data_IF_322271009562
#
_entry.id   IF_322271009562
#
_cell.length_a   1.000
_cell.length_b   1.000
_cell.length_c   1.000
_cell.angle_alpha   90.00
_cell.angle_beta   90.00
_cell.angle_gamma   90.00
#
_symmetry.space_group_name_H-M   'P 1'
#
loop_
_entity.id
_entity.type
_entity.pdbx_description
1 polymer ?
#
# COMPACT_ATOMS: atom_id res chain seq x y z
N UNK A 1 14.80 7.53 5.99
CA UNK A 1 13.88 6.93 6.72
C UNK A 1 13.40 5.41 5.79
N UNK A 2 13.49 3.97 5.97
CA UNK A 2 12.90 2.65 4.92
C UNK A 2 11.57 3.24 5.63
N UNK A 3 11.02 2.12 4.28
CA UNK A 3 9.55 1.86 4.49
C UNK A 3 9.21 1.31 5.83
N UNK A 4 10.05 0.62 6.10
CA UNK A 4 9.68 -0.32 7.34
C UNK A 4 10.11 0.21 8.63
N UNK A 5 11.21 1.43 8.27
CA UNK A 5 11.23 2.17 9.89
C UNK A 5 9.73 2.79 9.69
N UNK A 6 9.10 3.55 8.71
CA UNK A 6 8.18 4.37 8.25
C UNK A 6 7.20 4.06 8.79
N UNK A 7 6.80 2.13 8.72
CA UNK A 7 5.71 2.05 9.19
C UNK A 7 5.72 1.64 10.41
N UNK A 8 6.83 0.83 11.35
CA UNK A 8 6.82 0.93 12.12
C UNK A 8 6.79 2.06 13.25
N UNK A 9 7.04 3.57 12.99
CA UNK A 9 6.77 4.89 13.47
C UNK A 9 5.26 4.91 13.55
N UNK A 10 4.23 4.60 12.08
CA UNK A 10 2.90 4.76 12.27
C UNK A 10 2.29 3.69 13.31
N UNK A 11 2.74 2.91 13.67
CA UNK A 11 2.18 1.57 14.38
C UNK A 11 2.61 2.23 15.61
N UNK A 12 3.38 2.87 16.16
CA UNK A 12 3.90 3.81 17.40
C UNK A 12 3.27 4.75 18.02
N UNK A 13 2.63 5.29 16.54
CA UNK A 13 1.76 7.01 16.63
C UNK A 13 3.13 7.93 16.55
N UNK A 14 4.60 7.21 16.36
CA UNK A 14 5.46 8.65 16.23
C UNK A 14 4.95 9.19 14.35
N UNK A 15 4.47 8.52 13.69
CA UNK A 15 4.45 9.08 12.62
C UNK A 15 2.83 8.66 11.62
N UNK A 16 2.86 9.81 10.87
CA UNK A 16 1.50 9.86 10.16
C UNK A 16 1.10 8.82 9.27
N UNK A 17 0.17 8.06 9.37
CA UNK A 17 -0.28 7.11 7.92
C UNK A 17 -0.01 7.98 6.78
N UNK A 18 0.08 8.81 6.31
CA UNK A 18 0.09 9.82 5.01
C UNK A 18 1.78 9.64 5.02
N UNK A 19 2.53 9.78 5.69
CA UNK A 19 4.11 9.69 5.70
C UNK A 19 4.46 8.54 5.44
N UNK A 20 3.69 7.50 5.38
CA UNK A 20 4.18 5.94 4.95
C UNK A 20 3.14 5.75 3.30
N UNK A 21 2.24 6.82 3.05
CA UNK A 21 1.48 6.55 2.01
C UNK A 21 2.46 6.97 1.14
N UNK A 22 2.99 8.06 1.24
CA UNK A 22 4.17 9.06 0.15
C UNK A 22 5.19 7.81 -0.10
N UNK A 23 5.63 7.05 1.19
CA UNK A 23 6.63 6.67 0.78
C UNK A 23 6.08 5.18 0.05
N UNK A 24 4.79 4.93 -0.21
CA UNK A 24 4.21 3.29 -0.67
C UNK A 24 3.75 3.71 -1.94
N UNK A 25 2.94 5.27 -2.22
CA UNK A 25 2.18 5.47 -3.46
C UNK A 25 3.05 4.90 -4.86
N UNK A 26 4.29 5.25 -5.11
CA UNK A 26 4.36 4.90 -6.03
C UNK A 26 4.40 3.13 -6.83
N UNK A 27 4.68 2.60 -5.12
CA UNK A 27 4.22 0.98 -5.32
C UNK A 27 2.85 0.82 -5.54
N UNK A 28 2.15 1.75 -4.74
CA UNK A 28 0.70 1.13 -5.08
C UNK A 28 0.40 1.17 -6.16
N UNK A 29 0.82 2.64 -6.65
CA UNK A 29 0.21 2.97 -8.26
C UNK A 29 1.02 1.90 -8.77
N UNK A 30 1.80 1.76 -9.14
CA UNK A 30 2.48 0.25 -9.89
C UNK A 30 1.53 -0.91 -10.07
N UNK A 31 1.63 -1.32 -8.85
CA UNK A 31 0.14 -2.42 -8.69
C UNK A 31 -1.19 -2.17 -9.51
N UNK A 32 -1.57 -1.20 -8.94
CA UNK A 32 -3.10 -0.79 -10.12
C UNK A 32 -2.99 -0.64 -11.26
N UNK A 33 -1.82 0.12 -11.75
CA UNK A 33 -1.61 -0.05 -13.26
C UNK A 33 -1.24 -1.64 -13.91
N UNK A 34 -1.01 -2.13 -13.21
CA UNK A 34 -0.73 -3.63 -13.63
C UNK A 34 -1.78 -4.08 -13.48
N UNK A 35 -2.84 -3.93 -12.90
CA UNK A 35 -4.08 -4.89 -12.62
C UNK A 35 -5.35 -4.44 -13.85
N UNK A 36 -5.03 -2.59 -13.81
CA UNK A 36 -5.77 -2.11 -15.02
C UNK A 36 -5.55 -2.81 -16.00
N UNK A 37 -4.28 -2.57 -16.60
CA UNK A 37 -3.61 -3.15 -17.98
C UNK A 37 -4.06 -5.08 -18.37
N UNK A 38 -3.81 -5.44 -16.99
CA UNK A 38 -4.68 -7.08 -17.19
C UNK A 38 -6.34 -7.30 -17.41
N UNK A 39 -6.63 -5.95 -16.81
CA UNK A 39 -8.37 -6.16 -17.01
C UNK A 39 -8.61 -5.23 -18.48
N UNK A 40 -8.09 -4.79 -19.07
CA UNK A 40 -7.72 -4.65 -20.59
C UNK A 40 -8.91 -3.58 -21.02
N UNK A 41 -9.09 -2.58 -21.12
CA UNK A 41 -10.04 -1.32 -21.20
C UNK A 41 -10.96 -1.39 -20.33
N UNK A 42 -10.88 -1.54 -19.33
CA UNK A 42 -11.61 -1.23 -18.50
C UNK A 42 -11.89 0.23 -18.50
N UNK A 43 -12.23 1.31 -18.65
CA UNK A 43 -12.43 2.70 -18.28
C UNK A 43 -11.41 3.15 -17.19
N UNK A 44 -10.74 4.31 -17.34
CA UNK A 44 -9.87 5.13 -16.54
C UNK A 44 -10.31 5.22 -14.92
N UNK A 45 -11.74 4.94 -14.77
CA UNK A 45 -12.57 5.03 -13.15
C UNK A 45 -11.76 4.08 -12.83
N UNK A 46 -11.57 2.95 -12.78
CA UNK A 46 -10.98 2.01 -12.83
C UNK A 46 -9.88 1.93 -12.04
N UNK A 47 -8.72 2.76 -12.06
CA UNK A 47 -7.03 2.70 -11.77
C UNK A 47 -7.97 3.71 -10.10
N UNK A 48 -8.81 5.43 -10.17
CA UNK A 48 -8.97 5.59 -9.35
C UNK A 48 -9.05 4.98 -7.96
N UNK A 49 -10.44 3.91 -8.37
CA UNK A 49 -10.94 3.12 -7.42
C UNK A 49 -9.50 2.31 -6.77
N UNK A 50 -8.91 1.08 -7.13
CA UNK A 50 -7.72 0.54 -7.09
C UNK A 50 -6.48 1.45 -6.60
N UNK A 51 -6.42 2.57 -6.80
CA UNK A 51 -5.90 3.61 -5.53
C UNK A 51 -6.25 3.98 -4.45
N UNK A 52 -7.67 4.05 -4.44
CA UNK A 52 -8.31 4.41 -3.24
C UNK A 52 -8.38 3.00 -1.97
N UNK A 53 -8.54 2.05 -3.03
CA UNK A 53 -8.65 0.48 -2.31
C UNK A 53 -7.48 0.27 -1.68
N UNK A 54 -5.71 0.84 -2.79
CA UNK A 54 -4.62 0.46 -1.90
C UNK A 54 -4.83 1.55 -0.81
N UNK A 55 -5.26 2.44 -0.62
CA UNK A 55 -4.66 3.37 0.45
C UNK A 55 -5.24 2.90 1.81
N UNK A 56 -6.84 2.02 1.54
CA UNK A 56 -7.52 1.49 2.41
C UNK A 56 -6.80 0.58 2.88
N UNK A 57 -6.45 -0.51 2.16
CA UNK A 57 -5.16 -1.80 2.37
C UNK A 57 -4.18 -1.86 3.04
N UNK A 58 -3.52 0.07 2.65
CA UNK A 58 -2.57 0.16 3.48
C UNK A 58 -3.22 -0.08 5.52
N UNK A 59 -4.12 1.00 5.64
CA UNK A 59 -4.40 1.04 6.75
C UNK A 59 -4.35 0.05 7.73
N UNK A 60 -4.85 -0.95 7.03
CA UNK A 60 -5.57 -2.29 7.18
C UNK A 60 -3.60 -3.33 7.60
N UNK A 61 -3.31 -3.28 6.44
CA UNK A 61 -2.06 -3.63 6.48
C UNK A 61 -0.53 -2.91 7.49
N UNK A 62 -0.71 -1.67 7.64
CA UNK A 62 0.29 -1.68 8.89
C UNK A 62 -0.07 -1.65 10.29
N UNK A 63 -1.45 -1.87 10.37
CA UNK A 63 -2.16 -2.14 11.70
C UNK A 63 -1.81 -4.13 11.94
N UNK A 64 -1.60 -4.47 11.06
CA UNK A 64 -1.41 -6.12 11.13
C UNK A 64 0.31 -6.75 11.11
N UNK A 65 0.53 -5.73 10.28
CA UNK A 65 2.20 -5.83 10.01
C UNK A 65 3.35 -5.98 11.20
N UNK A 66 3.86 -7.29 11.01
CA UNK A 66 4.95 -7.50 12.15
C UNK A 66 6.26 -7.34 10.95
N UNK A 67 7.20 -6.62 12.03
CA UNK A 67 8.50 -6.23 11.72
C UNK A 67 9.51 -7.86 11.29
N UNK A 68 8.83 -8.49 12.20
CA UNK A 68 9.67 -9.92 12.57
C UNK A 68 9.23 -11.19 11.11
N UNK A 69 8.11 -10.83 10.99
CA UNK A 69 7.32 -11.88 9.58
C UNK A 69 8.13 -11.25 8.28
N UNK A 70 9.19 -10.27 8.22
CA UNK A 70 9.24 -9.51 6.77
C UNK A 70 9.26 -8.08 6.61
N UNK A 71 9.43 -7.77 4.87
CA UNK A 71 9.18 -6.49 5.05
C UNK A 71 8.06 -5.95 4.82
N UNK A 72 7.93 -4.52 5.11
CA UNK A 72 6.11 -4.06 4.81
C UNK A 72 5.86 -4.02 3.82
N UNK A 73 6.69 -4.23 2.69
CA UNK A 73 6.23 -4.28 1.32
C UNK A 73 5.90 -5.47 0.58
N UNK A 74 6.20 -6.57 1.49
CA UNK A 74 6.04 -7.62 0.93
C UNK A 74 4.46 -7.90 1.40
N UNK A 75 4.22 -7.69 3.07
CA UNK A 75 3.20 -7.61 3.64
C UNK A 75 1.79 -6.96 2.77
N UNK A 76 2.58 -5.89 2.13
CA UNK A 76 1.49 -4.80 1.51
C UNK A 76 1.30 -5.73 0.51
N UNK A 77 1.94 -6.02 -0.23
CA UNK A 77 1.93 -6.27 -1.55
C UNK A 77 0.57 -7.61 -1.56
N UNK A 78 1.11 -8.93 -0.46
CA UNK A 78 -0.32 -9.19 -0.28
C UNK A 78 -1.47 -8.92 0.00
N UNK A 79 -2.04 -7.83 0.99
CA UNK A 79 -2.84 -7.61 1.14
C UNK A 79 -3.68 -7.00 0.02
N UNK A 80 -2.64 -6.35 -0.80
CA UNK A 80 -3.67 -5.42 -2.55
C UNK A 80 -3.92 -6.55 -3.37
N UNK A 81 -3.80 -7.95 -3.39
CA UNK A 81 -3.85 -8.74 -4.36
C UNK A 81 -5.45 -9.54 -3.59
N UNK A 82 -6.14 -9.01 -2.19
CA UNK A 82 -7.47 -9.50 -1.67
C UNK A 82 -8.32 -8.57 -2.26
#
# INVERSE_FOLDING_TARGET
MTTNEIAAAVQTGQADVLELWDAVQRFAHDRAYRWTRAAKGRGGAVLDDLVQCAFIALLDAVQTWRPEGGAFLTWYGLKLKT
#
